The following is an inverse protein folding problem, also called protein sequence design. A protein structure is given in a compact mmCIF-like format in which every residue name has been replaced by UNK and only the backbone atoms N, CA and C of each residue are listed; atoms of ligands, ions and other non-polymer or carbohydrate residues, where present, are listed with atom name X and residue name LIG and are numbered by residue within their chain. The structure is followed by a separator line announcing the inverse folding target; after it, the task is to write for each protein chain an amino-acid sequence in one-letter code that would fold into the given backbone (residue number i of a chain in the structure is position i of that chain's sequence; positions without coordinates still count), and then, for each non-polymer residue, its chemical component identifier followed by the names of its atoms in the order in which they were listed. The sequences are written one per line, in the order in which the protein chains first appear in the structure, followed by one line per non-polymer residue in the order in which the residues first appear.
data_IF_746651578162
#
_entry.id   IF_746651578162
#
_cell.length_a   1.000
_cell.length_b   1.000
_cell.length_c   1.000
_cell.angle_alpha   90.00
_cell.angle_beta   90.00
_cell.angle_gamma   90.00
#
_symmetry.space_group_name_H-M   'P 1'
#
loop_
_entity.id
_entity.type
_entity.pdbx_description
1 polymer ?
#
# COMPACT_ATOMS: atom_id res chain seq x y z
N UNK A 1 23.87 -58.48 -41.66
CA UNK A 1 25.13 -57.24 -41.26
C UNK A 1 24.01 -55.84 -40.54
N UNK A 2 22.58 -55.79 -41.20
CA UNK A 2 22.00 -54.33 -41.27
C UNK A 2 20.91 -53.75 -39.80
N UNK A 3 20.68 -55.45 -39.22
CA UNK A 3 20.04 -54.97 -37.92
C UNK A 3 20.28 -54.53 -36.91
N UNK A 4 21.65 -54.65 -36.64
CA UNK A 4 22.69 -54.46 -35.21
C UNK A 4 22.42 -52.93 -35.38
N UNK A 5 22.74 -51.87 -36.43
CA UNK A 5 22.93 -50.50 -36.33
C UNK A 5 21.84 -49.49 -36.61
N UNK A 6 20.63 -50.12 -36.76
CA UNK A 6 19.19 -49.04 -36.43
C UNK A 6 18.85 -49.53 -35.18
N UNK A 7 18.94 -50.22 -34.05
CA UNK A 7 18.84 -50.46 -32.73
C UNK A 7 19.84 -49.68 -31.59
N UNK A 8 20.93 -49.40 -31.85
CA UNK A 8 21.57 -48.33 -31.72
C UNK A 8 21.39 -46.94 -31.60
N UNK A 9 20.77 -46.20 -32.59
CA UNK A 9 20.95 -45.00 -33.29
C UNK A 9 19.22 -44.68 -32.74
N UNK A 10 18.10 -45.58 -32.70
CA UNK A 10 17.01 -44.92 -32.13
C UNK A 10 17.16 -44.88 -30.07
N UNK A 11 18.21 -45.73 -29.56
CA UNK A 11 18.36 -45.63 -28.36
C UNK A 11 18.78 -44.24 -27.94
N UNK A 12 19.78 -44.00 -28.57
CA UNK A 12 20.45 -42.49 -28.28
C UNK A 12 19.34 -41.27 -28.75
N UNK A 13 18.50 -41.63 -29.69
CA UNK A 13 17.51 -40.50 -29.52
C UNK A 13 16.69 -39.95 -28.86
N UNK A 14 15.95 -41.38 -28.30
CA UNK A 14 14.89 -41.36 -27.10
C UNK A 14 15.57 -40.76 -25.68
N UNK A 15 17.22 -41.03 -25.69
CA UNK A 15 17.95 -40.32 -24.00
C UNK A 15 18.40 -38.60 -24.37
N UNK A 16 18.46 -38.34 -25.74
CA UNK A 16 18.35 -37.09 -25.45
C UNK A 16 17.29 -36.21 -26.26
N UNK A 17 16.30 -36.89 -25.80
CA UNK A 17 14.53 -36.20 -26.00
C UNK A 17 14.41 -36.44 -24.49
N UNK A 18 14.51 -36.77 -23.26
CA UNK A 18 14.64 -36.80 -22.44
C UNK A 18 15.15 -35.74 -21.96
N UNK A 19 16.89 -36.20 -22.13
CA UNK A 19 17.70 -34.52 -21.49
C UNK A 19 16.61 -32.86 -21.63
N UNK A 20 16.48 -33.03 -22.96
CA UNK A 20 15.75 -31.60 -23.37
C UNK A 20 14.74 -31.51 -22.55
N UNK A 21 13.83 -32.81 -22.35
CA UNK A 21 12.66 -32.04 -21.60
C UNK A 21 12.81 -32.18 -20.18
N UNK A 22 13.70 -32.45 -19.45
CA UNK A 22 14.01 -32.45 -18.35
C UNK A 22 14.93 -30.42 -17.95
N UNK A 23 15.76 -30.21 -19.03
CA UNK A 23 16.09 -28.35 -19.02
C UNK A 23 14.62 -27.57 -19.17
N UNK A 24 14.00 -27.92 -20.02
CA UNK A 24 12.63 -27.59 -19.90
C UNK A 24 11.91 -27.07 -19.04
N UNK A 25 12.11 -27.85 -17.74
CA UNK A 25 11.26 -28.14 -16.46
C UNK A 25 11.97 -27.37 -15.49
N UNK A 26 13.26 -27.01 -15.60
CA UNK A 26 14.63 -26.45 -14.86
C UNK A 26 14.18 -24.67 -14.75
N UNK A 27 13.56 -24.14 -15.65
CA UNK A 27 13.65 -22.65 -15.87
C UNK A 27 12.44 -21.80 -15.17
N UNK A 28 11.92 -22.81 -13.80
CA UNK A 28 11.14 -22.03 -13.25
C UNK A 28 11.91 -21.04 -11.58
N UNK A 29 13.16 -21.32 -11.58
CA UNK A 29 13.78 -20.80 -10.93
C UNK A 29 14.14 -19.50 -10.44
N UNK A 30 13.38 -18.41 -11.56
CA UNK A 30 13.74 -16.95 -11.06
C UNK A 30 12.83 -16.30 -10.82
N UNK A 31 11.87 -16.44 -10.33
CA UNK A 31 11.02 -15.55 -9.57
C UNK A 31 11.64 -15.03 -8.18
N UNK A 32 12.32 -14.37 -7.60
CA UNK A 32 13.04 -13.76 -6.17
C UNK A 32 11.83 -13.63 -6.01
N UNK A 33 11.53 -14.10 -4.58
CA UNK A 33 10.64 -14.25 -3.72
C UNK A 33 10.82 -12.75 -2.84
N UNK A 34 10.43 -12.11 -2.85
CA UNK A 34 10.81 -10.64 -2.12
C UNK A 34 10.56 -10.98 -0.84
N UNK A 35 11.58 -10.64 0.24
CA UNK A 35 11.35 -11.37 1.44
C UNK A 35 10.93 -10.06 2.19
N UNK A 36 9.62 -10.08 2.91
CA UNK A 36 9.11 -8.96 3.89
C UNK A 36 9.55 -9.44 5.47
N UNK A 37 10.27 -8.50 5.99
CA UNK A 37 10.70 -8.76 7.40
C UNK A 37 9.82 -8.82 8.30
N UNK A 38 9.68 -9.96 9.54
CA UNK A 38 9.02 -10.61 10.46
C UNK A 38 8.72 -8.96 11.18
N UNK A 39 9.66 -8.38 11.30
CA UNK A 39 9.32 -6.88 12.31
C UNK A 39 8.64 -6.05 11.38
N UNK A 40 7.79 -5.20 12.22
CA UNK A 40 7.03 -4.29 11.99
C UNK A 40 7.80 -2.99 11.37
N UNK A 41 9.23 -2.75 12.38
CA UNK A 41 9.90 -1.44 12.02
C UNK A 41 10.24 -1.82 11.00
N UNK A 42 11.14 -3.12 10.39
CA UNK A 42 11.77 -3.10 9.13
C UNK A 42 10.84 -3.01 8.13
N UNK A 43 9.79 -3.62 8.18
CA UNK A 43 8.66 -3.69 6.97
C UNK A 43 8.49 -2.21 6.48
N UNK A 44 7.72 -1.35 7.69
CA UNK A 44 7.50 -0.05 7.35
C UNK A 44 8.40 0.55 6.64
N UNK A 45 9.42 -0.02 6.35
CA UNK A 45 10.58 1.08 5.56
C UNK A 45 10.26 0.93 4.00
N UNK A 46 9.42 -0.23 4.09
CA UNK A 46 9.04 -0.25 2.67
C UNK A 46 7.87 0.40 2.03
N UNK A 47 7.15 1.25 2.99
CA UNK A 47 6.01 2.06 2.59
C UNK A 47 6.91 3.25 1.68
N UNK A 48 5.97 3.90 0.67
CA UNK A 48 6.63 5.08 0.24
C UNK A 48 5.44 6.21 -0.01
N UNK A 49 5.81 7.05 0.66
CA UNK A 49 5.27 8.23 0.67
C UNK A 49 5.00 9.28 -0.57
N UNK A 50 6.33 9.07 -1.57
CA UNK A 50 6.39 9.73 -2.73
C UNK A 50 6.25 8.75 -3.58
N UNK A 51 5.02 8.98 -4.32
CA UNK A 51 4.88 7.73 -5.20
C UNK A 51 3.46 8.24 -5.52
N UNK A 52 3.10 7.91 -7.29
CA UNK A 52 1.81 7.91 -8.16
C UNK A 52 1.10 6.67 -8.62
N UNK A 53 -0.26 6.91 -8.76
CA UNK A 53 -0.60 5.27 -9.31
C UNK A 53 -2.49 5.83 -9.22
N UNK A 54 -2.69 4.40 -8.81
CA UNK A 54 -4.41 4.69 -9.08
C UNK A 54 -5.17 4.75 -7.75
N UNK A 55 -6.15 4.54 -7.66
CA UNK A 55 -7.14 4.47 -5.97
C UNK A 55 -8.31 4.30 -6.46
N UNK A 56 -8.89 4.09 -5.26
CA UNK A 56 -10.17 3.56 -5.21
C UNK A 56 -10.70 4.71 -3.69
N UNK A 57 -11.80 5.29 -3.90
CA UNK A 57 -12.67 5.82 -2.52
C UNK A 57 -13.95 4.40 -2.15
N UNK A 58 -14.01 3.42 -1.25
CA UNK A 58 -15.36 3.31 -0.34
C UNK A 58 -15.78 4.07 0.31
N UNK A 59 -17.03 4.55 0.23
CA UNK A 59 -18.07 5.28 1.08
C UNK A 59 -19.29 4.81 0.73
N UNK A 60 -19.98 3.92 1.54
CA UNK A 60 -21.41 3.57 1.76
C UNK A 60 -21.71 2.98 0.88
N UNK A 61 -20.93 2.11 0.21
CA UNK A 61 -20.82 0.77 -0.44
C UNK A 61 -20.84 1.55 -1.81
N UNK A 62 -20.76 2.83 -2.05
CA UNK A 62 -20.35 3.36 -3.59
C UNK A 62 -18.60 3.87 -3.58
N UNK A 63 -18.41 3.07 -5.06
CA UNK A 63 -17.15 3.38 -5.23
C UNK A 63 -16.49 4.51 -6.21
N UNK A 64 -15.64 5.00 -5.90
CA UNK A 64 -15.21 6.39 -6.79
C UNK A 64 -13.44 5.86 -7.10
N UNK A 65 -13.33 5.62 -8.36
CA UNK A 65 -11.80 5.57 -9.03
C UNK A 65 -11.10 6.95 -9.40
N UNK A 66 -10.13 6.90 -8.64
CA UNK A 66 -9.35 8.16 -9.08
C UNK A 66 -7.77 7.78 -9.89
N UNK A 67 -6.87 8.79 -10.02
CA UNK A 67 -5.48 8.91 -9.96
C UNK A 67 -5.24 9.75 -8.65
N UNK A 68 -3.59 9.45 -8.45
CA UNK A 68 -3.43 10.44 -7.67
C UNK A 68 -1.29 10.33 -7.88
N UNK A 69 -1.10 11.64 -7.26
CA UNK A 69 0.03 11.60 -7.02
C UNK A 69 0.78 12.42 -5.34
N UNK A 70 1.46 11.83 -5.14
CA UNK A 70 1.89 11.93 -3.80
C UNK A 70 3.35 12.40 -3.12
N UNK A 71 3.30 13.30 -2.66
CA UNK A 71 5.14 13.87 -2.21
C UNK A 71 4.85 13.90 -0.57
N UNK A 72 6.06 13.19 0.40
CA UNK A 72 6.61 13.65 1.22
C UNK A 72 7.69 14.60 1.26
N UNK A 73 7.53 15.76 1.74
CA UNK A 73 8.71 16.87 2.18
C UNK A 73 8.83 16.73 3.57
N UNK A 74 10.30 16.20 3.50
CA UNK A 74 10.60 16.09 4.82
C UNK A 74 11.14 17.46 5.98
N UNK A 75 11.91 18.47 4.97
CA UNK A 75 12.14 19.56 5.40
C UNK A 75 10.82 20.26 6.03
N UNK A 76 9.96 20.30 5.62
CA UNK A 76 8.12 20.74 5.52
C UNK A 76 7.24 20.37 6.58
N UNK A 77 7.68 18.54 7.15
CA UNK A 77 7.28 17.54 7.60
C UNK A 77 5.99 17.43 7.37
N UNK A 78 5.42 17.11 5.89
CA UNK A 78 4.73 17.77 4.82
C UNK A 78 4.24 16.49 3.95
N UNK A 79 3.23 15.84 3.91
CA UNK A 79 3.01 14.86 3.39
C UNK A 79 1.25 15.63 2.71
N UNK A 80 1.54 15.82 0.73
CA UNK A 80 0.53 15.98 0.33
C UNK A 80 0.33 15.00 -0.83
N UNK A 81 -1.00 14.92 -1.25
CA UNK A 81 -1.64 14.20 -2.21
C UNK A 81 -2.28 14.40 -3.04
N UNK A 82 -2.26 15.00 -4.29
CA UNK A 82 -3.12 15.14 -5.41
C UNK A 82 -4.06 13.78 -5.76
N UNK A 83 -5.46 14.31 -5.69
CA UNK A 83 -6.11 13.21 -6.19
C UNK A 83 -7.43 13.58 -7.43
N UNK A 84 -7.08 12.94 -8.64
CA UNK A 84 -7.73 13.21 -9.40
C UNK A 84 -8.75 12.68 -9.91
N UNK A 85 -10.51 12.56 -9.88
CA UNK A 85 -11.36 12.18 -10.05
C UNK A 85 -11.74 12.66 -11.83
N UNK A 86 -11.78 11.39 -12.76
CA UNK A 86 -12.32 11.59 -14.23
C UNK A 86 -13.66 12.36 -14.04
N UNK A 87 -14.29 13.08 -13.59
CA UNK A 87 -15.98 13.26 -13.57
C UNK A 87 -15.65 14.61 -12.35
N UNK A 88 -15.45 14.53 -11.39
CA UNK A 88 -15.17 15.41 -10.21
C UNK A 88 -14.40 16.08 -10.19
N UNK A 89 -12.91 16.41 -11.16
CA UNK A 89 -12.24 17.33 -10.70
C UNK A 89 -10.85 16.51 -9.75
N UNK A 90 -10.24 17.59 -9.35
CA UNK A 90 -8.51 17.76 -8.64
C UNK A 90 -9.14 17.89 -7.17
N UNK A 91 -8.89 16.75 -6.49
CA UNK A 91 -9.09 17.59 -4.10
C UNK A 91 -7.77 16.80 -4.15
N UNK A 92 -7.38 17.33 -2.97
CA UNK A 92 -6.34 17.05 -2.27
C UNK A 92 -6.62 16.66 -0.77
N UNK A 93 -5.12 16.35 -0.33
CA UNK A 93 -5.06 15.65 1.40
C UNK A 93 -4.12 16.33 1.35
N UNK A 94 -3.91 16.74 1.99
CA UNK A 94 -2.10 17.65 3.30
C UNK A 94 -2.51 17.35 4.55
N UNK A 95 -1.19 16.67 4.99
CA UNK A 95 -1.06 15.92 6.18
C UNK A 95 0.28 17.01 6.63
N UNK A 96 0.25 17.65 7.58
CA UNK A 96 1.84 18.32 7.94
C UNK A 96 1.89 18.55 9.60
N UNK A 97 2.73 18.50 10.11
CA UNK A 97 3.38 18.69 11.35
C UNK A 97 3.12 20.22 11.84
N UNK A 98 2.32 20.62 12.93
CA UNK A 98 1.89 21.94 13.39
C UNK A 98 3.09 21.67 14.62
N UNK A 99 4.33 22.05 14.46
CA UNK A 99 5.53 22.19 15.10
C UNK A 99 5.00 23.61 16.46
N UNK A 100 3.78 24.09 16.31
CA UNK A 100 3.51 25.08 17.87
C UNK A 100 2.54 24.26 18.84
N UNK A 101 2.12 22.60 18.35
CA UNK A 101 0.91 22.02 19.00
C UNK A 101 1.36 20.86 19.17
N UNK A 102 2.49 20.34 18.33
CA UNK A 102 3.28 18.82 18.43
C UNK A 102 2.21 17.79 17.87
N UNK A 103 1.78 17.82 16.96
CA UNK A 103 0.58 17.37 16.34
C UNK A 103 0.61 17.42 14.72
N UNK A 104 0.11 16.18 14.62
CA UNK A 104 -0.43 16.45 12.97
C UNK A 104 -1.40 17.07 12.46
N UNK A 105 -1.95 17.87 11.82
CA UNK A 105 -2.89 18.69 10.97
C UNK A 105 -3.17 18.47 9.79
N UNK A 106 -4.66 17.96 9.36
CA UNK A 106 -5.12 17.10 8.09
C UNK A 106 -5.89 18.80 7.45
N UNK A 107 -5.48 18.86 5.82
CA UNK A 107 -6.23 20.17 5.30
C UNK A 107 -6.80 19.25 4.06
N UNK A 108 -8.02 18.61 3.71
CA UNK A 108 -8.55 18.08 2.57
C UNK A 108 -9.46 18.39 1.78
N UNK A 109 -9.54 18.49 0.71
CA UNK A 109 -10.74 18.84 -0.10
C UNK A 109 -11.50 18.09 -0.41
N UNK A 110 -11.36 17.03 -0.51
CA UNK A 110 -12.26 15.67 -0.56
C UNK A 110 -13.80 16.04 -0.64
N UNK A 111 -14.44 16.78 -0.23
CA UNK A 111 -15.38 17.39 0.28
C UNK A 111 -16.41 17.20 -0.70
N UNK A 112 -15.86 17.81 -2.30
CA UNK A 112 -16.43 17.87 -3.40
C UNK A 112 -17.09 16.63 -4.73
N UNK A 113 -16.31 15.78 -4.11
CA UNK A 113 -16.43 14.25 -5.22
C UNK A 113 -17.46 13.45 -4.22
N UNK A 114 -17.14 13.18 -3.09
CA UNK A 114 -17.49 12.57 -1.88
C UNK A 114 -18.96 12.86 -1.32
N UNK A 115 -19.07 14.41 -1.36
CA UNK A 115 -20.73 15.32 -0.02
C UNK A 115 -21.60 15.08 -1.16
N UNK A 116 -21.14 15.63 -2.44
CA UNK A 116 -22.33 15.90 -3.22
C UNK A 116 -22.84 14.49 -3.96
N UNK A 117 -22.49 13.39 -3.73
CA UNK A 117 -23.24 12.61 -4.58
C UNK A 117 -23.42 11.45 -3.54
N UNK A 118 -23.04 11.79 -2.24
CA UNK A 118 -23.51 10.58 -0.66
C UNK A 118 -24.86 11.65 0.33
N UNK A 119 -26.25 11.02 -0.31
CA UNK A 119 -27.63 11.34 0.48
C UNK A 119 -26.81 10.82 1.82
N UNK A 120 -27.03 12.07 3.11
CA UNK A 120 -26.70 11.25 4.36
C UNK A 120 -25.23 11.04 4.68
N UNK A 121 -24.57 11.68 4.50
CA UNK A 121 -23.08 11.86 4.71
C UNK A 121 -22.83 11.93 6.23
N UNK A 122 -22.45 11.42 6.91
CA UNK A 122 -22.30 11.81 8.42
C UNK A 122 -20.45 12.32 8.34
N UNK A 123 -20.90 13.69 8.79
CA UNK A 123 -19.30 14.47 8.87
C UNK A 123 -18.37 14.16 9.44
N UNK A 124 -19.17 13.50 11.09
CA UNK A 124 -17.95 12.49 12.09
C UNK A 124 -17.06 11.42 11.35
N UNK A 125 -17.48 11.18 10.11
CA UNK A 125 -17.02 9.59 9.37
C UNK A 125 -15.56 10.77 8.79
N UNK A 126 -16.32 11.60 8.19
CA UNK A 126 -14.83 12.40 7.70
C UNK A 126 -13.77 13.07 8.19
N UNK A 127 -13.97 13.47 9.39
CA UNK A 127 -13.39 14.16 10.58
C UNK A 127 -13.01 12.40 11.50
N UNK A 128 -13.18 11.02 11.31
CA UNK A 128 -12.60 10.05 11.90
C UNK A 128 -11.36 9.71 10.74
N UNK A 129 -11.96 10.06 9.04
CA UNK A 129 -10.63 10.29 8.02
C UNK A 129 -9.85 11.00 8.30
N UNK A 130 -9.42 12.11 8.35
CA UNK A 130 -8.55 13.06 9.24
C UNK A 130 -8.14 12.26 10.05
N UNK A 131 -8.47 12.25 11.76
CA UNK A 131 -7.59 11.89 12.21
C UNK A 131 -6.85 10.39 11.96
N UNK A 132 -7.49 9.08 11.19
CA UNK A 132 -7.09 8.61 10.36
C UNK A 132 -5.36 8.58 9.82
N UNK A 133 -5.23 9.49 8.86
CA UNK A 133 -4.31 9.82 8.08
C UNK A 133 -3.18 10.96 9.12
N UNK A 134 -3.91 11.72 9.61
CA UNK A 134 -3.05 12.26 11.32
C UNK A 134 -2.25 11.57 11.66
N UNK A 135 -2.97 10.21 12.63
CA UNK A 135 -2.29 9.03 12.89
C UNK A 135 -1.24 7.95 12.44
N UNK A 136 -1.43 7.54 10.99
CA UNK A 136 -0.93 7.15 10.41
C UNK A 136 0.81 8.19 10.23
N UNK A 137 0.39 9.50 9.68
CA UNK A 137 1.29 10.31 9.52
C UNK A 137 2.31 10.34 10.63
N UNK A 138 1.75 11.11 11.74
CA UNK A 138 2.94 10.52 13.10
C UNK A 138 3.12 9.55 13.43
N UNK A 139 2.50 8.17 12.95
CA UNK A 139 3.46 7.28 13.54
C UNK A 139 4.78 7.13 12.44
N UNK A 140 4.37 7.37 10.89
CA UNK A 140 5.48 7.76 10.06
C UNK A 140 7.06 8.48 10.62
N UNK A 141 6.28 9.84 11.08
CA UNK A 141 7.41 10.60 11.02
C UNK A 141 8.09 9.91 12.86
N UNK A 142 7.74 9.61 13.71
CA UNK A 142 8.05 8.60 14.75
C UNK A 142 9.40 7.78 14.65
N UNK A 143 8.52 6.71 13.60
CA UNK A 143 9.53 5.68 12.80
C UNK A 143 11.04 6.37 12.19
N UNK A 144 10.89 7.55 11.14
CA UNK A 144 11.65 8.21 10.54
C UNK A 144 12.70 9.16 11.70
N UNK A 145 12.28 9.17 13.18
CA UNK A 145 13.22 9.76 14.02
C UNK A 145 12.41 11.08 13.81
N UNK A 146 11.87 11.68 13.26
CA UNK A 146 11.82 13.42 12.60
C UNK A 146 10.91 14.61 13.84
N UNK A 147 10.69 13.50 14.80
CA UNK A 147 9.66 14.11 16.08
C UNK A 147 10.25 12.97 17.42
N UNK A 148 9.52 13.93 18.13
CA UNK A 148 10.27 13.77 19.73
C UNK A 148 9.79 12.08 19.73
N UNK A 149 10.57 10.72 20.14
CA UNK A 149 9.87 9.68 20.19
C UNK A 149 8.67 9.24 21.40
N UNK A 150 7.67 9.58 20.72
CA UNK A 150 6.55 9.22 21.73
C UNK A 150 6.17 7.47 21.36
N UNK A 151 5.86 6.81 21.56
CA UNK A 151 4.94 5.31 21.57
C UNK A 151 3.93 5.55 20.57
N UNK A 152 3.97 4.98 20.23
CA UNK A 152 3.45 4.40 18.50
C UNK A 152 2.01 4.40 18.80
N UNK A 153 0.68 5.05 18.40
CA UNK A 153 -0.37 5.20 18.53
C UNK A 153 -0.89 4.30 17.44
N UNK A 154 0.02 2.94 17.10
CA UNK A 154 -1.04 2.24 15.86
C UNK A 154 -0.11 0.48 16.28
N UNK A 155 -0.90 -0.15 16.99
CA UNK A 155 -0.67 -1.40 16.90
C UNK A 155 -0.37 -1.92 15.33
N UNK A 156 0.52 -2.81 15.18
CA UNK A 156 1.50 -2.82 13.82
C UNK A 156 2.02 -4.46 14.07
N UNK A 157 1.09 -5.42 12.72
CA UNK A 157 1.36 -6.40 12.87
C UNK A 157 2.06 -6.91 11.58
N UNK A 158 2.95 -7.83 11.51
CA UNK A 158 3.29 -8.58 9.97
C UNK A 158 2.70 -9.60 9.36
N UNK A 159 2.00 -10.25 8.70
CA UNK A 159 1.32 -11.58 8.42
C UNK A 159 1.20 -11.81 6.90
N UNK A 160 1.95 -12.56 6.13
CA UNK A 160 1.73 -13.13 5.64
C UNK A 160 2.56 -12.09 4.03
N UNK A 161 3.90 -11.76 4.69
CA UNK A 161 4.65 -11.01 3.81
C UNK A 161 3.96 -9.48 3.97
N UNK A 162 2.60 -9.19 4.20
CA UNK A 162 1.58 -7.71 4.68
C UNK A 162 2.12 -7.45 5.65
N UNK A 163 1.45 -5.93 5.97
CA UNK A 163 1.79 -5.04 7.10
C UNK A 163 0.48 -4.66 7.65
N UNK A 164 -0.16 -4.42 8.76
CA UNK A 164 -0.89 -4.43 9.74
C UNK A 164 -1.62 -3.46 10.57
N UNK A 165 -2.00 -2.48 10.36
CA UNK A 165 -1.84 -1.51 11.28
C UNK A 165 -3.27 -0.85 12.13
N UNK A 166 -3.10 -1.31 12.94
CA UNK A 166 -4.99 -1.42 13.92
C UNK A 166 -4.32 -0.17 14.77
N UNK A 167 -5.70 0.20 14.74
CA UNK A 167 -6.11 1.37 15.88
C UNK A 167 -7.55 2.14 16.63
N UNK A 168 -8.14 2.42 17.10
CA UNK A 168 -9.50 2.86 17.50
C UNK A 168 -9.32 4.64 17.36
N UNK A 169 -10.78 5.14 16.35
CA UNK A 169 -10.90 6.41 16.52
C UNK A 169 -12.20 6.46 17.11
N UNK A 170 -12.24 6.96 17.71
CA UNK A 170 -13.61 7.24 18.52
C UNK A 170 -14.79 6.15 18.76
N UNK A 171 -15.85 5.66 17.64
CA UNK A 171 -16.72 4.59 17.60
C UNK A 171 -16.13 3.81 16.47
N UNK A 172 -14.96 3.88 15.88
CA UNK A 172 -15.08 3.09 14.75
C UNK A 172 -13.17 2.36 15.09
N UNK A 173 -13.12 1.54 14.68
CA UNK A 173 -11.91 0.58 14.04
C UNK A 173 -11.36 0.90 12.97
N UNK A 174 -9.91 1.71 13.36
CA UNK A 174 -8.99 2.06 11.83
C UNK A 174 -7.72 1.19 11.63
N UNK A 175 -8.52 0.67 10.27
CA UNK A 175 -7.14 -0.44 9.73
C UNK A 175 -6.26 0.10 9.15
N UNK A 176 -4.60 -0.09 8.57
CA UNK A 176 -4.12 0.33 7.68
C UNK A 176 -3.38 -1.63 7.26
N UNK A 177 -3.21 -1.22 6.16
CA UNK A 177 -2.55 -2.89 5.44
C UNK A 177 -1.90 -2.52 4.33
N UNK A 178 -0.50 -3.12 3.98
CA UNK A 178 0.15 -2.22 3.08
C UNK A 178 0.02 -4.08 2.56
N UNK A 179 0.50 -4.42 1.17
CA UNK A 179 0.21 -5.63 0.45
C UNK A 179 1.18 -5.39 -0.88
N UNK A 180 1.64 -6.61 -1.35
CA UNK A 180 1.75 -6.39 -2.99
C UNK A 180 3.42 -5.66 -3.09
N UNK A 181 4.17 -6.69 -2.11
CA UNK A 181 5.13 -5.94 -2.71
C UNK A 181 6.14 -5.98 -3.93
N UNK A 182 6.25 -4.94 -4.79
CA UNK A 182 6.62 -4.35 -5.83
C UNK A 182 7.92 -4.82 -5.98
N UNK A 183 8.79 -5.09 -7.48
CA UNK A 183 9.99 -5.16 -7.89
C UNK A 183 11.08 -4.89 -7.07
N UNK A 184 10.58 -3.11 -7.03
CA UNK A 184 11.87 -2.14 -6.16
C UNK A 184 11.61 -2.53 -4.97
N UNK A 185 10.92 -3.26 -4.40
CA UNK A 185 10.93 -3.83 -2.79
C UNK A 185 9.99 -2.76 -1.74
N UNK A 186 8.66 -1.64 -2.32
CA UNK A 186 8.30 -1.22 -1.74
C UNK A 186 6.88 -2.24 -2.02
N UNK A 187 5.88 -1.74 -1.14
CA UNK A 187 3.98 -1.87 -0.96
C UNK A 187 3.36 -1.26 -2.38
N UNK A 188 3.05 -2.67 -3.22
CA UNK A 188 2.68 -1.91 -3.94
C UNK A 188 0.81 -1.43 -3.98
N UNK A 189 0.45 -1.49 -2.83
CA UNK A 189 -0.95 -0.92 -2.54
C UNK A 189 -1.23 -1.02 -0.73
N UNK A 190 -1.64 0.32 -0.30
CA UNK A 190 -1.97 0.80 0.76
C UNK A 190 -3.48 1.12 0.86
N UNK A 191 -4.23 0.34 1.71
CA UNK A 191 -5.21 0.81 2.23
C UNK A 191 -5.78 1.07 3.29
N UNK A 192 -6.90 1.79 3.90
CA UNK A 192 -6.90 2.91 4.65
C UNK A 192 -7.81 2.72 5.21
N UNK A 193 -8.49 2.10 6.06
CA UNK A 193 -10.16 1.95 6.20
C UNK A 193 -10.48 2.05 7.74
N UNK A 194 -11.55 3.02 7.96
CA UNK A 194 -12.63 3.05 9.11
C UNK A 194 -14.21 2.13 9.12
N UNK A 195 -14.01 1.15 10.13
CA UNK A 195 -15.21 -0.15 10.08
C UNK A 195 -15.92 0.06 11.11
N UNK A 196 -17.18 0.00 11.31
CA UNK A 196 -18.23 0.16 12.32
C UNK A 196 -17.51 -1.08 13.72
N UNK A 197 -18.67 -1.23 14.13
CA UNK A 197 -18.03 -1.96 15.85
C UNK A 197 -18.66 -3.02 15.07
N UNK A 198 -19.63 -3.87 13.78
CA UNK A 198 -19.44 -4.94 13.14
C UNK A 198 -18.51 -5.33 12.14
N UNK A 199 -17.66 -4.61 11.95
CA UNK A 199 -16.53 -4.77 11.00
C UNK A 199 -16.60 -4.51 9.59
N UNK A 200 -18.15 -3.37 9.34
CA UNK A 200 -18.13 -3.01 8.08
C UNK A 200 -17.45 -2.06 7.53
N UNK A 201 -16.95 -2.15 5.93
CA UNK A 201 -16.60 -0.83 5.64
C UNK A 201 -17.53 0.21 5.77
N UNK A 202 -17.09 1.79 6.54
CA UNK A 202 -17.66 2.48 6.21
C UNK A 202 -16.90 3.84 5.46
N UNK A 203 -15.66 3.91 5.69
CA UNK A 203 -15.20 4.61 4.86
C UNK A 203 -13.76 3.56 4.22
N UNK A 204 -13.04 3.92 3.25
CA UNK A 204 -12.20 3.17 2.79
C UNK A 204 -11.40 3.98 1.44
N UNK A 205 -9.75 4.41 1.54
CA UNK A 205 -9.20 4.90 0.19
C UNK A 205 -8.15 3.51 0.60
N UNK A 206 -7.90 3.52 -0.81
CA UNK A 206 -7.17 2.00 -1.56
C UNK A 206 -5.92 2.92 -2.47
N UNK A 207 -4.98 2.81 -2.11
CA UNK A 207 -3.89 3.28 -3.30
C UNK A 207 -3.11 2.13 -3.56
N UNK A 208 -3.32 1.92 -5.42
CA UNK A 208 -2.25 1.09 -5.51
C UNK A 208 -1.31 2.03 -6.39
N UNK A 209 -0.08 1.54 -5.85
CA UNK A 209 1.46 2.19 -6.24
C UNK A 209 1.63 1.79 -7.02
N UNK A 210 1.84 2.74 -8.32
CA UNK A 210 2.60 2.33 -9.61
C UNK A 210 3.71 2.50 -9.84
N UNK A 211 4.58 3.67 -9.23
CA UNK A 211 5.40 4.12 -8.83
C UNK A 211 6.09 4.39 -7.74
N UNK A 212 7.13 3.99 -7.24
CA UNK A 212 7.74 4.72 -5.89
C UNK A 212 8.89 5.74 -6.38
N UNK A 213 8.86 7.14 -6.29
CA UNK A 213 9.36 7.81 -6.40
C UNK A 213 10.83 8.07 -5.63
N UNK A 214 10.73 7.51 -4.49
CA UNK A 214 11.63 7.22 -3.57
C UNK A 214 12.77 6.29 -3.95
N UNK A 215 14.19 7.03 -3.66
CA UNK A 215 15.38 6.04 -4.07
C UNK A 215 15.98 5.44 -2.77
N UNK A 216 15.81 3.92 -3.52
CA UNK A 216 15.41 2.98 -3.07
C UNK A 216 16.62 2.39 -1.82
N UNK A 217 16.31 2.58 -0.43
CA UNK A 217 17.42 2.43 0.25
C UNK A 217 17.08 1.00 1.10
N UNK A 218 18.07 0.10 0.85
CA UNK A 218 17.57 -1.21 1.42
C UNK A 218 19.01 -1.61 1.96
#
# INVERSE_FOLDING_TARGET
MISQVLRSNLFSMYSFIKISLFLLLGSCALFKEVKVSNSPEQAKRRICLNSEGKGRFIFAGQKHVFSFQSSFVEDELKWASIIDFPVYGRESIVVEWDTAHDKPVTNASYEQALLKNAKGLDPSLLDSANVMWETFFKDFLIQKGLVANQKSPIVWEVKDKEIYGNFRIRNYKARLKFLNVVSQGHFGRFDFKLKDKKGEPLFGMELIVRDCLEKTEF
#
